data_IF_720080776654
#
_entry.id   IF_720080776654
#
_cell.length_a   1.000
_cell.length_b   1.000
_cell.length_c   1.000
_cell.angle_alpha   90.00
_cell.angle_beta   90.00
_cell.angle_gamma   90.00
#
_symmetry.space_group_name_H-M   'P 1'
#
loop_
_entity.id
_entity.type
_entity.pdbx_description
1 polymer ?
#
# COMPACT_ATOMS: atom_id res chain seq x y z
N UNK A 1 -24.04 -11.19 -18.39
CA UNK A 1 -22.75 -11.48 -17.25
C UNK A 1 -23.67 -10.90 -15.81
N UNK A 2 -24.09 -11.53 -15.10
CA UNK A 2 -25.08 -11.80 -14.34
C UNK A 2 -24.53 -10.56 -12.96
N UNK A 3 -23.38 -11.11 -12.60
CA UNK A 3 -22.65 -10.24 -11.26
C UNK A 3 -20.87 -10.06 -11.96
N UNK A 4 -20.65 -8.60 -10.88
CA UNK A 4 -19.20 -8.64 -11.07
C UNK A 4 -18.50 -9.43 -9.93
N UNK A 5 -17.38 -9.85 -9.83
CA UNK A 5 -16.83 -10.83 -9.17
C UNK A 5 -16.20 -9.69 -8.14
N UNK A 6 -16.28 -10.32 -6.70
CA UNK A 6 -15.78 -9.44 -5.63
C UNK A 6 -14.36 -8.84 -6.24
N UNK A 7 -13.68 -9.42 -6.30
CA UNK A 7 -11.79 -8.68 -6.71
C UNK A 7 -12.11 -7.72 -7.39
N UNK A 8 -13.45 -7.48 -8.10
CA UNK A 8 -13.73 -5.82 -8.85
C UNK A 8 -14.55 -5.25 -8.44
N UNK A 9 -15.10 -5.35 -6.86
CA UNK A 9 -16.11 -4.30 -6.50
C UNK A 9 -15.00 -3.25 -5.87
N UNK A 10 -16.05 -1.80 -6.00
CA UNK A 10 -15.95 -0.95 -5.23
C UNK A 10 -16.34 -1.15 -3.85
N UNK A 11 -14.65 -1.33 -3.31
CA UNK A 11 -14.24 -1.71 -2.02
C UNK A 11 -12.62 -1.50 -1.59
N UNK A 12 -12.17 -1.03 -0.75
CA UNK A 12 -11.06 -0.99 0.26
C UNK A 12 -10.16 -2.22 -0.39
N UNK A 13 -8.80 -1.90 -1.12
CA UNK A 13 -8.15 -2.98 -1.87
C UNK A 13 -6.93 -2.68 -1.21
N UNK A 14 -6.05 -4.08 -1.00
CA UNK A 14 -5.01 -4.07 -0.20
C UNK A 14 -3.50 -4.18 -1.36
N UNK A 15 -3.75 -4.33 -2.39
CA UNK A 15 -3.44 -3.51 -3.97
C UNK A 15 -4.11 -2.94 -5.07
N UNK A 16 -3.47 -2.98 -5.72
CA UNK A 16 -3.82 -2.19 -7.11
C UNK A 16 -3.05 -2.35 -8.44
N UNK A 17 -3.12 -1.67 -9.52
CA UNK A 17 -3.07 -2.44 -10.53
C UNK A 17 -2.57 -4.12 -11.45
N UNK A 18 -2.99 -4.83 -10.48
CA UNK A 18 -3.23 -6.37 -11.19
C UNK A 18 -4.38 -6.55 -11.69
N UNK A 19 -5.48 -5.80 -12.09
CA UNK A 19 -6.61 -6.22 -13.24
C UNK A 19 -6.67 -5.17 -14.00
N UNK A 20 -7.18 -4.62 -15.11
CA UNK A 20 -7.49 -3.70 -16.08
C UNK A 20 -9.28 -3.51 -15.53
N UNK A 21 -9.61 -4.58 -14.72
CA UNK A 21 -11.27 -4.81 -14.68
C UNK A 21 -11.33 -3.99 -13.38
N UNK A 22 -10.15 -3.55 -12.50
CA UNK A 22 -10.27 -2.80 -11.26
C UNK A 22 -11.07 -1.34 -11.23
N UNK A 23 -11.78 -1.47 -10.25
CA UNK A 23 -12.45 0.42 -10.20
C UNK A 23 -11.28 1.54 -10.23
N UNK A 24 -11.58 2.42 -11.24
CA UNK A 24 -10.54 3.06 -11.76
C UNK A 24 -11.18 4.23 -10.68
N UNK A 25 -10.00 5.07 -10.01
CA UNK A 25 -10.58 6.32 -9.80
C UNK A 25 -10.01 7.13 -10.45
N UNK A 26 -11.55 7.95 -10.95
CA UNK A 26 -11.46 9.14 -11.77
C UNK A 26 -9.92 10.25 -11.92
N UNK A 27 -9.43 9.96 -10.51
CA UNK A 27 -8.00 10.93 -10.82
C UNK A 27 -6.98 10.32 -11.15
N UNK A 28 -7.24 8.75 -11.62
CA UNK A 28 -6.05 7.30 -11.97
C UNK A 28 -6.01 7.38 -13.35
N UNK A 29 -6.96 8.06 -13.51
CA UNK A 29 -6.94 7.53 -15.14
C UNK A 29 -5.75 8.69 -15.83
N UNK A 30 -5.34 7.53 -16.50
CA UNK A 30 -4.29 8.19 -17.61
C UNK A 30 -4.60 8.81 -18.61
N UNK A 31 -4.16 10.10 -18.73
CA UNK A 31 -4.71 10.62 -19.88
C UNK A 31 -3.32 11.30 -20.73
N UNK A 32 -3.39 10.94 -22.02
CA UNK A 32 -1.89 10.91 -23.02
C UNK A 32 -0.65 9.95 -22.73
N UNK A 33 -1.02 8.81 -21.52
CA UNK A 33 -0.37 7.64 -21.60
C UNK A 33 0.57 8.45 -19.63
N UNK A 34 0.04 9.52 -19.40
CA UNK A 34 0.52 10.04 -18.28
C UNK A 34 0.06 9.92 -16.74
N UNK A 35 0.28 8.95 -15.39
CA UNK A 35 -0.23 8.86 -14.47
C UNK A 35 0.24 9.83 -13.98
N UNK A 36 -1.28 10.95 -13.16
CA UNK A 36 -0.93 12.14 -12.76
C UNK A 36 -0.11 11.37 -11.33
N UNK A 37 1.38 13.06 -10.96
CA UNK A 37 1.47 13.09 -9.56
C UNK A 37 0.58 12.67 -8.19
N UNK A 38 -0.33 13.49 -8.94
CA UNK A 38 -1.53 13.96 -7.66
C UNK A 38 -2.51 12.99 -7.73
N UNK A 39 -2.66 11.54 -8.34
CA UNK A 39 -3.87 10.90 -8.83
C UNK A 39 -3.94 9.95 -7.13
N UNK A 40 -4.72 9.57 -6.78
CA UNK A 40 -5.22 9.13 -5.43
C UNK A 40 -5.11 7.19 -5.89
N UNK A 41 -4.57 7.10 -5.30
CA UNK A 41 -3.62 5.61 -4.87
C UNK A 41 -5.09 4.73 -4.47
N UNK A 42 -5.14 3.67 -5.18
CA UNK A 42 -6.35 2.57 -4.87
C UNK A 42 -5.95 1.68 -3.29
N UNK A 43 -4.72 1.71 -3.08
CA UNK A 43 -4.09 1.04 -2.51
C UNK A 43 -2.85 1.94 -1.92
N UNK A 44 -2.40 1.36 -0.15
CA UNK A 44 -1.45 2.23 -0.16
C UNK A 44 -0.38 1.42 0.83
N UNK A 45 0.86 1.48 1.00
CA UNK A 45 1.58 1.18 2.03
C UNK A 45 2.35 1.82 2.93
N UNK A 46 1.96 2.06 4.12
CA UNK A 46 2.27 3.05 5.23
C UNK A 46 3.03 1.99 6.65
N UNK A 47 3.98 2.41 7.35
CA UNK A 47 4.45 1.77 8.63
C UNK A 47 4.60 3.09 9.31
N UNK A 48 4.26 3.24 10.38
CA UNK A 48 4.60 4.74 11.32
C UNK A 48 4.87 4.07 12.20
N UNK A 49 6.21 4.62 13.20
CA UNK A 49 6.51 4.49 14.59
C UNK A 49 6.21 5.16 15.40
N UNK A 50 5.48 5.28 16.58
CA UNK A 50 5.12 6.35 17.18
C UNK A 50 5.45 6.37 18.59
N UNK A 51 5.76 7.28 19.34
CA UNK A 51 5.94 7.54 20.87
C UNK A 51 4.98 7.07 22.04
N UNK A 52 5.83 7.05 23.12
CA UNK A 52 4.32 6.39 23.83
C UNK A 52 2.84 7.88 24.13
N UNK A 53 3.01 8.88 23.50
CA UNK A 53 2.01 10.11 23.68
C UNK A 53 1.69 9.98 22.40
N UNK A 54 1.58 8.76 21.33
CA UNK A 54 1.25 8.99 20.03
C UNK A 54 1.78 9.41 18.90
N UNK A 55 2.71 10.12 19.39
CA UNK A 55 3.26 11.25 18.34
C UNK A 55 4.26 10.54 17.35
N UNK A 56 3.87 10.80 16.06
CA UNK A 56 5.28 10.02 14.91
C UNK A 56 6.49 10.28 14.81
N UNK A 57 7.17 9.48 15.38
CA UNK A 57 9.07 9.56 15.20
C UNK A 57 9.76 9.33 14.05
N UNK A 58 8.70 8.23 13.11
CA UNK A 58 9.18 8.02 11.77
C UNK A 58 8.13 7.33 10.94
N UNK A 59 8.16 7.09 9.33
CA UNK A 59 7.48 6.36 8.68
C UNK A 59 8.41 5.93 7.65
N UNK A 60 7.30 5.05 6.86
CA UNK A 60 7.95 4.04 5.80
C UNK A 60 6.67 3.98 5.02
N UNK A 61 7.04 4.80 3.84
CA UNK A 61 5.95 4.69 2.76
C UNK A 61 6.25 4.22 1.37
N UNK A 62 5.32 3.28 1.07
CA UNK A 62 5.56 2.76 -0.54
C UNK A 62 4.95 4.07 -1.49
N UNK A 63 5.52 3.64 -2.48
CA UNK A 63 5.33 4.82 -3.62
C UNK A 63 4.12 4.19 -4.43
N UNK A 64 2.98 5.48 -4.52
CA UNK A 64 1.56 5.22 -5.37
C UNK A 64 1.49 4.38 -6.19
N UNK A 65 2.45 3.76 -6.94
CA UNK A 65 3.03 3.01 -8.20
C UNK A 65 3.61 1.78 -7.43
N UNK A 66 3.57 1.74 -6.31
CA UNK A 66 4.82 0.84 -5.72
C UNK A 66 4.29 -0.86 -5.79
N UNK A 67 4.87 -1.74 -5.47
CA UNK A 67 4.18 -3.27 -4.92
C UNK A 67 4.29 -3.46 -3.23
N UNK A 68 4.75 -2.73 -2.46
CA UNK A 68 4.69 -2.76 -0.78
C UNK A 68 3.27 -2.19 -0.43
N UNK A 69 2.14 -2.54 -0.58
CA UNK A 69 0.72 -2.26 -0.64
C UNK A 69 -0.07 -3.19 0.20
N UNK A 70 -0.98 -2.46 0.95
CA UNK A 70 -1.64 -3.69 1.60
C UNK A 70 -0.53 -4.30 3.31
N UNK A 71 0.22 -3.45 3.92
CA UNK A 71 0.14 -3.56 5.50
C UNK A 71 0.18 -3.61 6.11
N UNK A 72 -0.38 -5.01 6.61
CA UNK A 72 -2.06 -5.24 7.49
C UNK A 72 -0.90 -5.95 9.40
N UNK A 73 0.54 -5.96 9.26
CA UNK A 73 1.29 -5.96 10.37
C UNK A 73 2.48 -5.32 10.59
N UNK A 74 3.16 -5.60 11.50
CA UNK A 74 4.68 -5.20 11.80
C UNK A 74 5.13 -5.67 13.30
N UNK A 75 6.37 -6.40 13.12
CA UNK A 75 6.95 -6.59 14.44
C UNK A 75 8.33 -6.30 14.40
N UNK A 76 8.93 -5.56 15.82
CA UNK A 76 10.11 -5.21 15.68
C UNK A 76 11.31 -6.68 16.17
N UNK A 77 12.22 -7.31 16.06
CA UNK A 77 12.88 -8.40 16.86
C UNK A 77 13.86 -8.05 16.30
N UNK A 78 14.87 -8.19 17.26
CA UNK A 78 16.37 -8.67 16.66
C UNK A 78 16.96 -7.37 16.04
N UNK A 79 16.67 -6.41 16.09
CA UNK A 79 17.26 -5.07 15.54
C UNK A 79 16.68 -4.75 13.81
N UNK A 80 15.60 -5.64 13.76
CA UNK A 80 15.11 -5.80 12.52
C UNK A 80 13.08 -5.06 12.51
N UNK A 81 13.23 -4.81 11.87
CA UNK A 81 11.63 -4.87 11.22
C UNK A 81 10.55 -5.30 10.25
N UNK A 82 9.57 -6.35 10.73
CA UNK A 82 9.58 -7.04 9.82
C UNK A 82 8.32 -7.19 9.79
N UNK A 83 7.67 -6.59 8.50
CA UNK A 83 6.45 -5.63 7.49
C UNK A 83 5.83 -6.75 6.80
N UNK A 84 4.49 -7.05 7.19
CA UNK A 84 3.67 -8.21 6.67
C UNK A 84 2.79 -7.32 5.23
N UNK A 85 3.48 -7.18 3.82
CA UNK A 85 2.83 -6.53 3.13
C UNK A 85 1.36 -7.83 2.61
N UNK A 86 0.39 -7.65 2.49
CA UNK A 86 -0.49 -8.83 2.25
C UNK A 86 -1.01 -8.22 0.88
N UNK A 87 -1.35 -7.18 0.66
CA UNK A 87 -0.99 -6.57 -0.86
C UNK A 87 0.05 -6.72 -1.97
N UNK A 88 1.18 -6.81 -1.38
CA UNK A 88 2.23 -7.46 -2.08
C UNK A 88 2.86 -8.70 -2.02
N UNK A 89 1.80 -9.63 -0.86
CA UNK A 89 2.24 -11.09 -1.36
C UNK A 89 3.94 -11.17 -0.53
N UNK A 90 4.62 -10.42 0.44
CA UNK A 90 5.85 -10.66 1.19
C UNK A 90 5.83 -10.05 2.47
N UNK A 91 6.61 -10.80 2.71
CA UNK A 91 7.53 -9.91 3.83
C UNK A 91 8.13 -9.32 3.93
N UNK A 92 8.64 -8.55 4.02
CA UNK A 92 9.69 -6.94 4.14
C UNK A 92 10.43 -7.26 5.75
N UNK A 93 11.82 -7.43 5.80
CA UNK A 93 12.70 -7.30 6.65
C UNK A 93 13.23 -5.95 6.76
N UNK A 94 13.52 -5.00 6.96
CA UNK A 94 14.23 -3.65 7.31
C UNK A 94 15.21 -3.90 8.54
N UNK A 95 16.03 -3.22 8.22
CA UNK A 95 17.34 -2.91 9.54
C UNK A 95 16.85 -1.53 10.27
N UNK A 96 16.68 -1.65 11.47
CA UNK A 96 15.88 -0.45 12.41
C UNK A 96 17.35 0.62 12.46
N UNK A 97 18.12 0.29 12.26
CA UNK A 97 19.22 1.03 12.57
C UNK A 97 19.86 2.10 11.66
N UNK A 98 18.87 2.48 10.94
CA UNK A 98 18.63 3.57 10.12
C UNK A 98 17.91 4.82 10.29
N UNK A 99 17.32 4.65 11.22
CA UNK A 99 16.04 5.43 11.65
C UNK A 99 16.29 6.04 13.18
#
# INVERSE_FOLDING_TARGET
IDQVPPAYWIAPALASNRSFLEPLQCGGIRTMGIHKPWSPSRSYGLVVKLDRSLQPQFSLHSRANGTRHGICSVAERDGRLFVASKGGDCVLALDTGGF
#
